data_IF_455839413958
#
_entry.id   IF_455839413958
#
_cell.length_a   1.000
_cell.length_b   1.000
_cell.length_c   1.000
_cell.angle_alpha   90.00
_cell.angle_beta   90.00
_cell.angle_gamma   90.00
#
_symmetry.space_group_name_H-M   'P 1'
#
loop_
_entity.id
_entity.type
_entity.pdbx_description
1 polymer ?
#
# COMPACT_ATOMS: atom_id res chain seq x y z
N UNK A 1 -19.16 -20.56 6.26
CA UNK A 1 -20.32 -21.90 6.39
C UNK A 1 -20.54 -22.03 4.85
N UNK A 2 -20.57 -23.60 4.94
CA UNK A 2 -20.90 -24.02 3.10
C UNK A 2 -21.84 -25.25 3.32
N UNK A 3 -22.79 -25.08 2.58
CA UNK A 3 -24.38 -25.87 2.03
C UNK A 3 -24.28 -26.75 1.08
N UNK A 4 -24.39 -27.99 0.67
CA UNK A 4 -24.69 -28.73 -0.05
C UNK A 4 -26.10 -28.37 -1.19
N UNK A 5 -26.26 -28.81 -2.18
CA UNK A 5 -27.79 -28.48 -3.52
C UNK A 5 -28.59 -28.87 -2.20
N UNK A 6 -28.55 -29.56 -1.32
CA UNK A 6 -30.12 -29.50 0.01
C UNK A 6 -30.38 -28.63 0.53
N UNK A 7 -29.43 -27.58 0.90
CA UNK A 7 -29.52 -26.54 1.69
C UNK A 7 -29.03 -27.30 3.50
N UNK A 8 -27.97 -28.15 3.22
CA UNK A 8 -27.74 -29.07 4.51
C UNK A 8 -26.30 -28.29 4.79
N UNK A 9 -26.13 -28.07 6.06
CA UNK A 9 -24.65 -27.57 6.29
C UNK A 9 -23.47 -28.55 6.67
N UNK A 10 -22.32 -28.12 5.20
CA UNK A 10 -21.43 -29.73 5.00
C UNK A 10 -20.17 -28.95 5.79
N UNK A 11 -20.05 -27.63 6.11
CA UNK A 11 -19.18 -27.45 6.67
C UNK A 11 -19.11 -26.22 7.43
N UNK A 12 -18.94 -26.07 8.86
CA UNK A 12 -19.09 -24.69 9.47
C UNK A 12 -17.52 -23.96 10.23
N UNK A 13 -17.43 -22.82 10.20
CA UNK A 13 -15.88 -22.61 10.99
C UNK A 13 -16.81 -21.54 11.70
N UNK A 14 -17.07 -21.31 12.89
CA UNK A 14 -17.23 -20.28 14.03
C UNK A 14 -16.08 -19.62 14.68
N UNK A 15 -15.08 -19.17 13.78
CA UNK A 15 -13.57 -18.09 14.22
C UNK A 15 -14.02 -17.22 16.22
N UNK A 16 -12.73 -17.41 16.67
CA UNK A 16 -12.39 -16.42 17.19
C UNK A 16 -12.11 -15.09 16.74
N UNK A 17 -11.65 -13.62 17.14
CA UNK A 17 -11.20 -12.61 17.07
C UNK A 17 -9.82 -13.57 15.99
N UNK A 18 -9.06 -14.09 15.77
CA UNK A 18 -7.44 -14.13 15.36
C UNK A 18 -7.74 -15.88 14.43
N UNK A 19 -8.99 -16.42 14.38
CA UNK A 19 -8.82 -17.09 13.39
C UNK A 19 -8.24 -18.96 14.12
N UNK A 20 -8.17 -18.55 15.30
CA UNK A 20 -7.79 -19.98 16.13
C UNK A 20 -8.18 -21.29 16.67
N UNK A 21 -10.13 -21.22 16.22
CA UNK A 21 -10.54 -22.63 16.50
C UNK A 21 -10.49 -22.95 14.96
N UNK A 22 -10.45 -24.58 15.35
CA UNK A 22 -10.96 -25.35 14.31
C UNK A 22 -12.56 -25.57 13.52
N UNK A 23 -12.42 -26.14 12.10
CA UNK A 23 -13.34 -25.97 11.57
C UNK A 23 -14.08 -27.06 12.00
N UNK A 24 -15.51 -27.56 11.87
CA UNK A 24 -16.04 -28.59 11.97
C UNK A 24 -17.00 -28.91 10.68
N UNK A 25 -15.61 -29.89 10.15
CA UNK A 25 -16.49 -30.47 8.90
C UNK A 25 -17.60 -31.85 8.75
N UNK A 26 -17.83 -31.76 9.40
CA UNK A 26 -19.82 -32.91 9.37
C UNK A 26 -20.55 -31.81 10.55
N UNK A 27 -21.01 -31.00 10.55
CA UNK A 27 -21.54 -30.14 11.78
C UNK A 27 -22.99 -31.15 11.38
N UNK A 28 -23.32 -31.93 9.85
CA UNK A 28 -24.97 -32.11 10.06
C UNK A 28 -24.78 -34.20 10.65
N UNK A 29 -23.48 -34.37 11.11
CA UNK A 29 -23.79 -35.51 12.08
C UNK A 29 -23.77 -36.86 10.81
N UNK A 30 -23.50 -36.80 9.50
CA UNK A 30 -23.62 -37.72 8.56
C UNK A 30 -23.01 -38.47 8.46
N UNK A 31 -21.11 -38.71 9.09
CA UNK A 31 -20.29 -39.39 9.00
C UNK A 31 -19.40 -39.11 7.90
N UNK A 32 -19.81 -38.09 7.21
CA UNK A 32 -19.39 -37.23 5.56
C UNK A 32 -18.68 -36.05 6.08
N UNK A 33 -17.39 -36.24 5.70
CA UNK A 33 -16.26 -34.76 6.47
C UNK A 33 -16.15 -34.11 5.09
N UNK A 34 -16.64 -32.94 5.22
CA UNK A 34 -16.26 -31.60 4.20
C UNK A 34 -15.18 -30.94 4.42
N UNK A 35 -14.29 -30.75 3.66
CA UNK A 35 -12.73 -29.72 3.88
C UNK A 35 -12.98 -28.75 2.88
N UNK A 36 -13.05 -27.92 3.77
CA UNK A 36 -12.46 -26.47 3.24
C UNK A 36 -11.31 -25.79 3.82
N UNK A 37 -10.42 -25.17 3.01
CA UNK A 37 -8.99 -25.25 3.41
C UNK A 37 -9.55 -23.48 3.41
N UNK A 38 -10.20 -22.28 3.15
CA UNK A 38 -10.31 -20.67 3.12
C UNK A 38 -10.83 -20.48 4.44
N UNK A 39 -9.47 -19.69 4.87
CA UNK A 39 -10.37 -18.72 6.44
C UNK A 39 -10.85 -17.25 6.22
N UNK A 40 -9.91 -16.64 7.12
CA UNK A 40 -10.25 -15.26 7.13
C UNK A 40 -10.21 -14.53 5.49
N UNK A 41 -10.04 -13.63 5.01
CA UNK A 41 -10.00 -13.29 3.59
C UNK A 41 -8.37 -13.04 2.89
N UNK A 42 -7.72 -13.94 2.36
CA UNK A 42 -6.37 -14.25 1.84
C UNK A 42 -5.78 -14.79 2.22
N UNK A 43 -6.33 -15.94 3.89
CA UNK A 43 -5.95 -16.74 4.07
C UNK A 43 -6.36 -18.46 3.37
N UNK A 44 -5.07 -19.15 3.79
CA UNK A 44 -5.41 -20.90 3.22
C UNK A 44 -5.14 -21.40 4.07
N UNK A 45 -5.78 -22.17 5.01
CA UNK A 45 -5.32 -23.57 6.08
C UNK A 45 -4.30 -24.40 5.16
N UNK A 46 -3.51 -24.84 5.90
CA UNK A 46 -2.59 -25.36 5.20
C UNK A 46 -2.45 -26.45 6.19
N UNK A 47 -3.27 -27.63 6.22
CA UNK A 47 -3.19 -28.75 7.10
C UNK A 47 -2.02 -29.71 7.68
N UNK A 48 -0.92 -29.41 6.86
CA UNK A 48 -0.13 -30.48 7.22
C UNK A 48 1.07 -29.26 8.29
N UNK A 49 0.65 -28.28 8.13
CA UNK A 49 1.61 -27.48 8.82
C UNK A 49 0.94 -26.89 9.91
N UNK A 50 -0.51 -26.18 10.24
CA UNK A 50 -1.02 -25.67 10.57
C UNK A 50 -1.34 -24.10 10.66
N UNK A 51 -0.44 -23.49 10.36
CA UNK A 51 -0.56 -22.00 10.15
C UNK A 51 -0.93 -21.75 8.92
N UNK A 52 -2.23 -20.48 8.63
CA UNK A 52 -2.64 -20.31 7.45
C UNK A 52 -1.29 -19.94 6.51
N UNK A 53 -1.38 -19.86 4.98
CA UNK A 53 -0.78 -19.26 4.16
C UNK A 53 -1.03 -18.43 3.44
N UNK A 54 -1.03 -16.66 3.82
CA UNK A 54 -1.35 -15.71 3.32
C UNK A 54 -0.58 -14.63 2.36
N UNK A 55 -0.40 -15.72 0.81
CA UNK A 55 0.50 -15.81 0.00
C UNK A 55 1.68 -15.01 0.35
N UNK A 56 2.04 -13.54 0.69
CA UNK A 56 3.90 -13.44 0.82
C UNK A 56 3.86 -13.55 2.40
N UNK A 57 3.54 -14.21 3.27
CA UNK A 57 3.27 -14.43 4.88
C UNK A 57 3.14 -15.80 5.34
N UNK A 58 3.05 -16.59 6.33
CA UNK A 58 2.87 -17.13 7.33
C UNK A 58 2.46 -17.07 8.57
N UNK A 59 0.64 -17.65 8.81
CA UNK A 59 -0.42 -16.93 9.92
C UNK A 59 -0.32 -17.68 10.65
N UNK A 60 -0.12 -17.63 11.90
CA UNK A 60 -0.54 -18.24 12.96
C UNK A 60 -1.58 -17.98 13.82
N UNK A 61 -2.67 -18.28 13.85
CA UNK A 61 -3.86 -18.05 14.81
C UNK A 61 -3.94 -18.16 16.01
N UNK A 62 -2.89 -19.15 16.83
CA UNK A 62 -2.81 -19.73 18.03
C UNK A 62 -1.82 -18.24 18.32
N UNK A 63 -1.25 -17.45 17.77
CA UNK A 63 -0.59 -16.66 18.39
C UNK A 63 -0.98 -14.77 18.12
N UNK A 64 -1.75 -15.09 16.88
CA UNK A 64 -2.51 -13.95 16.43
C UNK A 64 -1.41 -12.94 14.97
N UNK A 65 -0.36 -13.67 15.05
CA UNK A 65 1.30 -13.21 14.46
C UNK A 65 1.17 -13.96 13.07
N UNK A 66 2.01 -12.91 12.43
CA UNK A 66 2.50 -14.28 11.12
C UNK A 66 3.80 -14.86 11.93
N UNK A 67 4.29 -15.65 11.17
CA UNK A 67 5.63 -16.38 12.13
C UNK A 67 6.49 -16.19 11.04
N UNK A 68 6.53 -14.78 10.26
CA UNK A 68 8.19 -14.72 9.34
C UNK A 68 8.03 -13.41 9.67
N UNK A 69 9.23 -12.38 10.14
CA UNK A 69 8.80 -11.14 10.03
C UNK A 69 8.83 -10.46 8.74
N UNK A 70 8.18 -9.39 8.24
CA UNK A 70 7.12 -8.96 7.86
C UNK A 70 8.38 -8.57 6.69
N UNK A 71 8.32 -9.10 5.16
CA UNK A 71 9.19 -8.57 4.22
C UNK A 71 9.81 -7.34 3.76
N UNK A 72 8.47 -6.29 4.31
CA UNK A 72 8.56 -4.91 4.23
C UNK A 72 9.14 -4.05 5.26
N UNK A 73 9.21 -5.15 6.63
CA UNK A 73 10.27 -4.90 7.99
C UNK A 73 9.49 -3.65 8.80
N UNK A 74 9.64 -2.97 9.55
CA UNK A 74 9.21 -2.51 10.53
C UNK A 74 8.03 -1.04 9.94
N UNK A 75 8.66 -1.19 8.42
CA UNK A 75 7.16 -0.76 7.54
C UNK A 75 5.71 -1.40 7.77
N UNK A 76 5.58 -2.24 7.98
CA UNK A 76 4.55 -3.07 7.92
C UNK A 76 3.79 -2.41 9.80
N UNK A 77 4.57 -2.36 10.16
CA UNK A 77 4.31 -1.63 12.01
C UNK A 77 5.49 -1.92 12.41
N UNK A 78 5.47 -1.62 13.91
CA UNK A 78 7.19 -1.19 14.93
C UNK A 78 6.98 -3.00 15.01
N UNK A 79 5.79 -3.81 15.21
CA UNK A 79 5.65 -5.50 15.56
C UNK A 79 5.39 -5.99 14.13
N UNK A 80 6.54 -6.49 13.07
CA UNK A 80 6.38 -6.81 12.22
C UNK A 80 6.29 -8.25 11.64
N UNK A 81 5.41 -8.97 13.03
CA UNK A 81 4.77 -9.92 13.39
C UNK A 81 3.98 -9.73 13.28
N UNK A 82 2.96 -8.36 13.25
CA UNK A 82 1.54 -8.55 13.70
C UNK A 82 1.02 -8.64 12.30
N UNK A 83 0.01 -9.38 12.80
CA UNK A 83 -1.34 -8.94 11.80
C UNK A 83 -2.10 -8.03 11.66
N UNK A 84 -2.47 -7.35 11.25
CA UNK A 84 -3.98 -6.37 10.78
C UNK A 84 -3.56 -5.37 11.88
N UNK A 85 -2.68 -5.06 12.72
CA UNK A 85 -2.56 -3.69 14.02
C UNK A 85 -3.00 -4.36 14.89
N UNK A 86 -3.38 -5.56 15.36
CA UNK A 86 -3.90 -6.52 16.61
C UNK A 86 -5.44 -6.02 16.45
N UNK A 87 -6.29 -5.52 15.16
CA UNK A 87 -7.43 -5.40 15.01
C UNK A 87 -8.05 -6.41 13.99
N UNK A 88 -8.10 -7.37 14.05
CA UNK A 88 -8.92 -8.51 13.23
C UNK A 88 -10.13 -8.77 12.79
N UNK A 89 -10.81 -7.81 13.99
CA UNK A 89 -12.28 -7.27 13.67
C UNK A 89 -12.57 -6.40 12.56
N UNK A 90 -12.18 -5.12 12.74
CA UNK A 90 -12.06 -3.88 11.50
C UNK A 90 -11.30 -4.19 10.64
N UNK A 91 -10.27 -4.52 10.22
CA UNK A 91 -9.66 -4.84 9.66
C UNK A 91 -8.32 -5.90 8.82
N UNK A 92 -8.03 -6.17 7.60
CA UNK A 92 -7.88 -7.61 7.05
C UNK A 92 -6.72 -7.18 6.17
N UNK A 93 -6.25 -8.14 5.85
CA UNK A 93 -4.86 -8.24 5.31
C UNK A 93 -5.19 -9.28 4.21
N UNK A 94 -5.33 -8.93 2.71
CA UNK A 94 -5.53 -10.27 1.82
C UNK A 94 -4.11 -10.45 1.32
N UNK A 95 -3.60 -9.33 1.11
CA UNK A 95 -2.29 -9.59 0.19
C UNK A 95 -0.82 -9.75 0.92
N UNK A 96 -0.71 -9.60 2.68
CA UNK A 96 0.47 -9.47 3.52
C UNK A 96 1.00 -8.07 2.88
N UNK A 97 0.68 -7.03 2.79
CA UNK A 97 1.07 -5.75 2.40
C UNK A 97 0.77 -4.38 2.39
N UNK A 98 1.10 -3.09 2.23
CA UNK A 98 0.33 -1.99 2.27
C UNK A 98 1.32 -1.07 2.00
N UNK A 99 0.19 0.90 1.65
CA UNK A 99 1.11 1.86 1.04
C UNK A 99 1.89 2.93 1.76
N UNK A 100 2.81 3.64 1.29
CA UNK A 100 3.45 4.83 1.25
C UNK A 100 3.67 5.88 1.37
N UNK A 101 3.86 6.73 1.90
CA UNK A 101 3.68 8.42 1.38
C UNK A 101 5.17 8.42 2.28
N UNK A 102 6.20 8.89 1.33
CA UNK A 102 7.65 9.36 1.64
C UNK A 102 7.40 10.86 1.23
N UNK A 103 8.81 11.14 1.89
CA UNK A 103 8.98 12.59 2.58
C UNK A 103 11.04 12.35 2.31
N UNK A 104 11.30 13.00 1.41
CA UNK A 104 12.28 13.71 1.26
C UNK A 104 12.71 15.22 1.67
N UNK A 105 14.04 15.51 1.69
CA UNK A 105 14.40 16.65 1.79
C UNK A 105 14.45 17.89 0.27
N UNK A 106 13.81 18.87 -0.02
CA UNK A 106 13.77 19.37 -1.21
C UNK A 106 14.80 20.23 -1.65
N UNK A 107 15.31 19.54 -2.63
CA UNK A 107 16.98 19.82 -3.00
C UNK A 107 16.72 20.90 -3.61
N UNK A 108 16.96 21.96 -2.95
CA UNK A 108 16.65 23.73 -2.76
C UNK A 108 16.60 24.04 -4.79
N UNK A 109 17.21 23.24 -5.31
CA UNK A 109 17.25 24.13 -6.62
C UNK A 109 17.19 22.39 -8.13
N UNK A 110 16.77 21.03 -7.45
CA UNK A 110 16.60 20.55 -8.29
C UNK A 110 17.22 19.89 -9.67
N UNK A 111 18.39 19.62 -8.50
CA UNK A 111 19.17 18.67 -9.36
C UNK A 111 19.86 16.99 -8.85
N UNK A 112 19.48 16.56 -7.96
CA UNK A 112 19.64 15.50 -6.84
C UNK A 112 19.38 14.04 -7.06
N UNK A 113 20.05 13.20 -6.99
CA UNK A 113 19.66 11.30 -7.35
C UNK A 113 18.84 11.04 -6.21
N UNK A 114 17.78 11.87 -5.18
CA UNK A 114 17.41 11.46 -4.65
C UNK A 114 18.12 11.23 -2.65
N UNK A 115 19.83 11.11 -2.77
CA UNK A 115 20.08 11.14 -1.66
C UNK A 115 20.15 12.15 -0.49
N UNK A 116 19.97 12.28 0.90
CA UNK A 116 19.58 13.31 1.84
C UNK A 116 21.08 13.78 2.04
N UNK A 117 21.02 14.59 1.78
CA UNK A 117 22.42 15.96 2.25
C UNK A 117 21.93 17.25 2.95
N UNK A 118 22.00 17.06 4.32
CA UNK A 118 21.93 18.09 5.27
C UNK A 118 20.95 17.86 6.61
N UNK A 119 20.95 18.80 7.70
CA UNK A 119 20.47 18.44 8.99
C UNK A 119 18.96 19.39 8.96
N UNK A 120 18.09 18.80 8.70
CA UNK A 120 16.09 19.40 8.90
C UNK A 120 16.27 20.71 9.91
N UNK A 121 16.05 21.64 9.73
CA UNK A 121 16.03 22.91 10.56
C UNK A 121 14.31 23.61 10.55
N UNK A 122 14.05 23.97 11.54
CA UNK A 122 12.89 23.97 12.12
C UNK A 122 12.48 25.24 11.40
N UNK A 123 11.31 24.95 10.38
CA UNK A 123 10.91 26.01 9.49
C UNK A 123 10.11 25.99 8.23
N UNK A 124 11.10 24.60 7.24
CA UNK A 124 10.95 24.85 6.18
C UNK A 124 9.92 24.01 5.56
N UNK A 125 9.40 24.90 4.42
CA UNK A 125 7.74 24.28 3.99
C UNK A 125 8.25 23.45 2.74
N UNK A 126 9.61 23.37 2.71
CA UNK A 126 10.25 22.56 1.43
C UNK A 126 10.66 20.91 1.33
N UNK A 127 9.80 20.04 1.18
CA UNK A 127 10.24 18.86 1.23
C UNK A 127 9.57 17.84 -0.30
N UNK A 128 10.28 17.27 -0.68
CA UNK A 128 9.68 16.44 -2.00
C UNK A 128 8.94 15.34 -1.56
N UNK A 129 7.60 15.26 -1.64
CA UNK A 129 6.77 14.54 -1.34
C UNK A 129 6.37 13.24 -2.64
N UNK A 130 6.44 12.21 -2.49
CA UNK A 130 5.29 11.17 -3.00
C UNK A 130 4.95 10.28 -2.57
N UNK A 131 4.21 8.93 -3.00
CA UNK A 131 3.46 7.93 -3.04
C UNK A 131 4.06 6.67 -3.29
N UNK A 132 4.55 5.91 -2.86
CA UNK A 132 4.88 4.18 -3.21
C UNK A 132 3.71 2.85 -2.25
N UNK A 133 3.46 2.15 -3.66
CA UNK A 133 2.55 1.20 -3.54
C UNK A 133 3.69 -0.22 -3.83
N UNK A 134 2.93 -0.83 -3.34
CA UNK A 134 3.72 -2.29 -2.91
C UNK A 134 2.81 -3.12 -3.66
N UNK A 135 3.20 -3.91 -4.73
CA UNK A 135 2.25 -4.82 -5.36
C UNK A 135 2.57 -6.15 -6.09
N UNK A 136 2.40 -7.15 -5.92
CA UNK A 136 3.42 -8.75 -5.72
C UNK A 136 4.45 -8.31 -5.61
N UNK A 137 5.11 -7.62 -4.57
CA UNK A 137 6.39 -7.73 -4.18
C UNK A 137 7.19 -6.47 -4.78
N UNK A 138 6.62 -5.81 -5.82
CA UNK A 138 7.42 -4.80 -6.35
C UNK A 138 6.66 -3.31 -6.43
N UNK A 139 7.73 -2.46 -6.01
CA UNK A 139 7.49 -1.45 -5.08
C UNK A 139 7.16 -0.47 -6.85
N UNK A 140 6.56 0.28 -6.86
CA UNK A 140 6.26 1.32 -7.60
C UNK A 140 6.17 2.54 -6.84
N UNK A 141 6.85 3.50 -7.30
CA UNK A 141 7.08 5.06 -6.59
C UNK A 141 6.17 5.99 -7.93
N UNK A 142 5.38 7.07 -7.19
CA UNK A 142 5.34 8.06 -8.20
C UNK A 142 5.15 9.57 -7.42
N UNK A 143 6.05 10.44 -7.93
CA UNK A 143 6.00 11.92 -7.40
C UNK A 143 5.74 12.61 -8.40
N UNK A 144 5.65 13.63 -8.17
CA UNK A 144 5.93 15.15 -8.91
C UNK A 144 7.47 15.94 -8.89
N UNK A 145 8.28 15.95 -9.84
CA UNK A 145 9.17 17.09 -10.04
C UNK A 145 9.09 18.25 -11.13
N UNK A 146 10.12 19.00 -11.13
CA UNK A 146 10.39 20.05 -12.25
C UNK A 146 10.68 20.01 -13.46
N UNK A 147 11.99 18.84 -13.44
CA UNK A 147 13.19 18.31 -14.64
C UNK A 147 13.57 17.09 -14.56
N UNK A 148 13.22 16.22 -15.02
CA UNK A 148 14.23 14.99 -15.50
C UNK A 148 13.65 14.12 -16.98
N UNK A 149 12.85 14.90 -17.41
CA UNK A 149 13.26 15.00 -18.93
C UNK A 149 12.20 15.73 -19.98
N UNK A 150 12.99 17.05 -20.15
CA UNK A 150 12.13 17.63 -21.11
C UNK A 150 11.45 17.36 -22.44
N UNK A 151 10.63 17.48 -23.33
CA UNK A 151 11.19 18.51 -24.55
C UNK A 151 10.98 19.77 -23.69
N UNK A 152 11.88 20.65 -24.86
CA UNK A 152 12.52 22.17 -24.78
C UNK A 152 11.36 22.87 -24.61
N UNK A 153 10.98 24.01 -24.18
CA UNK A 153 9.85 24.67 -24.14
C UNK A 153 9.50 24.84 -25.52
N UNK A 154 8.13 25.17 -26.21
CA UNK A 154 8.07 25.02 -27.35
C UNK A 154 8.28 26.19 -28.07
N UNK A 155 9.11 25.44 -29.48
CA UNK A 155 10.60 26.41 -29.91
C UNK A 155 10.03 28.26 -29.70
N UNK A 156 8.65 28.72 -29.59
CA UNK A 156 7.91 30.16 -29.08
C UNK A 156 8.10 30.82 -27.94
N UNK A 157 8.51 30.12 -26.79
CA UNK A 157 8.61 29.94 -25.32
C UNK A 157 10.34 30.19 -24.92
N UNK A 158 10.31 30.90 -24.32
CA UNK A 158 12.05 31.59 -23.85
C UNK A 158 12.56 30.41 -22.97
N UNK A 159 13.98 29.68 -23.26
CA UNK A 159 14.07 28.95 -22.10
C UNK A 159 14.58 29.63 -20.65
N UNK A 160 14.11 30.58 -20.41
CA UNK A 160 14.61 31.62 -19.10
C UNK A 160 12.87 31.43 -18.07
N UNK A 161 11.79 30.73 -18.97
CA UNK A 161 10.45 31.20 -18.81
C UNK A 161 10.66 30.04 -17.53
N UNK A 162 10.18 30.57 -16.24
CA UNK A 162 10.52 30.18 -14.82
C UNK A 162 9.52 28.95 -14.58
N UNK A 163 8.44 28.60 -15.47
CA UNK A 163 7.92 27.33 -15.26
C UNK A 163 7.27 26.83 -16.58
N UNK A 164 7.66 25.45 -16.16
CA UNK A 164 8.00 24.23 -17.14
C UNK A 164 6.89 22.97 -16.68
N UNK A 165 6.71 22.05 -17.31
CA UNK A 165 6.09 21.53 -16.81
C UNK A 165 6.60 20.40 -16.09
N UNK A 166 5.22 19.71 -15.40
CA UNK A 166 6.04 18.91 -14.39
C UNK A 166 6.64 17.69 -14.90
N UNK A 167 7.23 16.27 -13.97
CA UNK A 167 7.54 15.68 -14.61
C UNK A 167 7.55 14.13 -13.77
N UNK A 168 7.02 13.58 -13.86
CA UNK A 168 6.99 11.84 -12.71
C UNK A 168 8.73 11.58 -12.59
N UNK A 169 8.87 11.69 -10.78
CA UNK A 169 9.80 11.73 -10.30
C UNK A 169 10.23 10.55 -10.23
N UNK A 170 11.44 10.21 -10.43
CA UNK A 170 12.46 8.19 -10.02
C UNK A 170 12.64 8.65 -8.75
N UNK A 171 11.68 8.24 -7.93
CA UNK A 171 11.62 8.16 -6.54
C UNK A 171 11.59 6.50 -6.42
N UNK A 172 13.01 6.14 -5.58
CA UNK A 172 12.76 4.77 -4.79
C UNK A 172 12.09 4.96 -2.85
N UNK A 173 11.76 3.97 -3.20
CA UNK A 173 11.09 3.70 -1.60
C UNK A 173 12.70 3.61 -0.41
N UNK A 174 12.33 4.58 0.50
CA UNK A 174 13.42 4.45 1.65
C UNK A 174 12.75 4.62 3.27
N UNK A 175 13.31 3.43 4.02
CA UNK A 175 12.47 3.36 5.09
C UNK A 175 12.62 4.63 6.33
N UNK A 176 14.04 5.14 6.29
CA UNK A 176 14.17 6.56 6.80
C UNK A 176 13.14 7.74 6.33
N UNK A 177 12.62 7.89 5.00
CA UNK A 177 11.83 8.57 4.86
C UNK A 177 10.11 8.52 4.31
N UNK A 178 9.72 7.35 4.86
CA UNK A 178 8.65 6.73 4.30
C UNK A 178 7.27 6.34 5.29
N UNK A 179 5.92 6.93 5.62
CA UNK A 179 5.63 7.02 6.51
C UNK A 179 4.42 5.67 5.58
N UNK A 180 3.79 4.91 6.41
CA UNK A 180 2.46 4.20 6.25
C UNK A 180 1.45 5.35 6.05
N UNK A 181 0.58 5.09 5.34
CA UNK A 181 -0.68 6.09 4.61
C UNK A 181 -1.70 5.10 4.63
N UNK A 182 -1.74 3.94 4.41
CA UNK A 182 -2.74 2.80 4.21
C UNK A 182 -2.64 1.41 4.37
N UNK A 183 -3.39 0.66 4.58
CA UNK A 183 -3.49 -0.81 4.61
C UNK A 183 -3.91 -1.06 2.90
N UNK A 184 -3.71 -2.24 2.38
CA UNK A 184 -4.16 -3.14 1.77
C UNK A 184 -5.52 -2.65 1.02
N UNK A 185 -5.09 -1.87 -0.15
CA UNK A 185 -6.35 -1.40 -0.51
C UNK A 185 -6.38 -1.85 -1.88
N UNK A 186 -6.77 -2.86 -2.76
CA UNK A 186 -6.62 -3.03 -4.37
C UNK A 186 -7.23 -1.95 -5.19
N UNK A 187 -8.22 -1.09 -4.72
CA UNK A 187 -9.07 -0.68 -5.98
C UNK A 187 -7.92 1.06 -5.31
N UNK A 188 -7.53 1.08 -4.51
CA UNK A 188 -6.86 2.25 -4.29
C UNK A 188 -5.41 2.69 -4.69
N UNK A 189 -4.64 1.16 -4.35
CA UNK A 189 -3.18 1.14 -5.58
C UNK A 189 -3.51 0.74 -6.48
N UNK A 190 -4.88 0.20 -7.38
CA UNK A 190 -4.94 0.15 -8.71
C UNK A 190 -5.45 1.86 -9.45
N UNK A 191 -5.70 2.62 -8.44
CA UNK A 191 -5.87 4.23 -9.00
C UNK A 191 -4.80 4.78 -8.99
N UNK A 192 -3.98 4.71 -7.64
CA UNK A 192 -1.99 5.24 -7.76
C UNK A 192 -1.45 5.12 -8.62
N UNK A 193 -1.26 3.62 -9.04
CA UNK A 193 -0.37 2.86 -10.40
C UNK A 193 -0.74 3.62 -11.71
N UNK A 194 -2.18 3.91 -12.39
CA UNK A 194 -2.64 4.53 -12.86
C UNK A 194 -2.88 6.35 -12.92
N UNK A 195 -2.55 7.01 -11.66
CA UNK A 195 -2.30 8.19 -11.79
C UNK A 195 -0.40 8.42 -11.85
N UNK A 196 0.43 7.48 -11.58
CA UNK A 196 1.41 7.36 -11.41
C UNK A 196 1.91 7.25 -12.71
N UNK A 197 1.17 6.93 -13.62
CA UNK A 197 1.71 7.10 -15.56
C UNK A 197 0.76 8.10 -16.00
N UNK A 198 0.06 8.78 -15.79
CA UNK A 198 -0.10 10.05 -16.21
C UNK A 198 0.72 11.09 -16.40
N UNK A 199 0.56 12.36 -17.50
CA UNK A 199 1.35 13.31 -17.81
C UNK A 199 0.83 14.46 -16.39
N UNK A 200 2.14 14.39 -15.85
CA UNK A 200 2.39 15.27 -14.84
C UNK A 200 1.42 16.76 -14.71
N UNK A 201 0.74 17.84 -14.05
CA UNK A 201 0.54 19.10 -14.02
C UNK A 201 1.57 19.87 -13.90
N UNK A 202 1.52 21.46 -14.21
CA UNK A 202 2.48 22.27 -14.12
C UNK A 202 3.20 22.24 -13.05
N UNK A 203 4.65 22.24 -12.58
CA UNK A 203 5.03 22.59 -11.14
C UNK A 203 5.20 23.92 -10.68
N UNK A 204 4.79 24.31 -9.55
CA UNK A 204 4.87 25.50 -9.00
C UNK A 204 4.75 25.44 -7.64
N UNK A 205 5.10 26.65 -6.89
CA UNK A 205 5.64 26.78 -5.40
C UNK A 205 4.78 28.13 -5.34
N UNK A 206 4.53 29.06 -5.97
CA UNK A 206 3.72 30.72 -5.56
C UNK A 206 2.10 30.53 -6.43
N UNK A 207 1.48 29.65 -5.94
CA UNK A 207 0.07 30.06 -6.60
C UNK A 207 -0.41 29.45 -7.58
N UNK A 208 0.68 29.92 -8.88
CA UNK A 208 0.48 28.97 -9.97
C UNK A 208 0.85 28.04 -9.91
N UNK A 209 0.42 26.10 -9.96
CA UNK A 209 1.28 25.19 -10.31
C UNK A 209 1.01 24.57 -9.25
N UNK A 210 1.23 22.98 -9.44
CA UNK A 210 1.08 22.19 -8.32
C UNK A 210 2.30 21.18 -7.83
N UNK A 211 2.63 21.81 -6.46
CA UNK A 211 3.85 21.19 -6.21
C UNK A 211 3.97 19.54 -5.65
N UNK A 212 4.98 19.43 -5.50
CA UNK A 212 4.58 17.67 -5.10
C UNK A 212 3.92 17.26 -4.20
N UNK A 213 3.78 17.58 -2.92
CA UNK A 213 2.99 17.98 -1.90
C UNK A 213 1.34 17.93 -2.40
N UNK A 214 1.12 19.16 -2.71
CA UNK A 214 -0.29 19.52 -3.43
C UNK A 214 -0.16 17.99 -4.60
N UNK A 215 0.60 17.42 -4.95
CA UNK A 215 0.25 16.44 -6.50
C UNK A 215 -0.04 15.34 -5.49
N UNK A 216 0.73 14.80 -4.74
CA UNK A 216 0.48 13.64 -3.64
C UNK A 216 -1.18 13.92 -3.11
N UNK A 217 -1.28 15.16 -2.48
CA UNK A 217 -2.50 15.13 -2.20
C UNK A 217 -4.03 15.20 -2.68
N UNK A 218 -3.72 15.13 -3.87
CA UNK A 218 -4.70 15.52 -4.97
C UNK A 218 -4.97 13.98 -5.08
N UNK A 219 -3.98 13.04 -5.51
CA UNK A 219 -3.94 11.73 -6.02
C UNK A 219 -4.43 11.30 -5.32
N UNK A 220 -3.94 11.43 -3.73
CA UNK A 220 -4.62 10.23 -3.04
C UNK A 220 -5.69 10.90 -2.75
N UNK A 221 -6.56 11.92 -2.47
CA UNK A 221 -7.88 12.31 -2.50
C UNK A 221 -8.75 11.86 -3.79
N UNK A 222 -8.11 11.90 -4.74
CA UNK A 222 -9.05 11.92 -6.10
C UNK A 222 -9.48 10.03 -6.10
N UNK A 223 -7.93 9.25 -5.95
CA UNK A 223 -8.37 8.07 -5.40
C UNK A 223 -9.11 7.05 -4.25
N UNK A 224 -8.93 8.15 -2.85
CA UNK A 224 -10.03 7.29 -1.93
C UNK A 224 -11.78 7.78 -2.73
N UNK A 225 -11.61 9.42 -2.90
CA UNK A 225 -13.05 9.29 -3.26
C UNK A 225 -13.65 8.41 -4.76
N UNK A 226 -12.52 7.98 -5.54
CA UNK A 226 -12.58 7.11 -6.65
C UNK A 226 -13.58 5.60 -5.41
N UNK A 227 -12.47 5.36 -5.00
CA UNK A 227 -12.82 3.74 -4.24
C UNK A 227 -13.78 3.80 -2.97
N UNK A 228 -14.57 5.12 -2.44
CA UNK A 228 -15.21 4.89 -1.71
C UNK A 228 -16.78 5.16 -2.00
N UNK A 229 -16.61 5.07 -3.61
CA UNK A 229 -17.93 5.63 -4.03
C UNK A 229 -18.35 4.49 -4.47
N UNK A 230 -18.01 3.29 -4.34
CA UNK A 230 -18.10 2.18 -4.79
C UNK A 230 -18.92 1.45 -3.45
#
# INVERSE_FOLDING_TARGET
MARNQAGQVVWRWESDAFGSTAANEDPAGTGTSTTVNLRFPGQYFDAESGPHYNWHRYYDPRTGRYISSDPIGLEGGINTYSYVGGNPISEVDPLGLTTFACKVPLDALGGGDGQRTGPDLRGNPLYHEYLCIVRNGIVECGGQTRNHGSPPNPSWMPAWWPYGPGAPSNDSYSENQCEKKRDDDDCYESCLSSEFKRPRPFYGVIGMGTNCQEWVSDISKRCENQCEKK
#
